data_IF_788734360214
#
_entry.id   IF_788734360214
#
_cell.length_a   1.000
_cell.length_b   1.000
_cell.length_c   1.000
_cell.angle_alpha   90.00
_cell.angle_beta   90.00
_cell.angle_gamma   90.00
#
_symmetry.space_group_name_H-M   'P 1'
#
loop_
_entity.id
_entity.type
_entity.pdbx_description
1 polymer ?
#
# COMPACT_ATOMS: atom_id res chain seq x y z
N UNK A 1 -15.41 -3.28 -3.06
CA UNK A 1 -14.59 -2.08 -2.65
C UNK A 1 -13.40 -3.04 -2.28
N UNK A 2 -13.35 -3.72 -1.50
CA UNK A 2 -11.82 -4.42 -0.74
C UNK A 2 -11.06 -4.71 -2.11
N UNK A 3 -11.59 -5.75 -2.57
CA UNK A 3 -10.62 -6.71 -3.48
C UNK A 3 -10.29 -6.09 -4.64
N UNK A 4 -11.24 -5.31 -4.77
CA UNK A 4 -10.67 -4.25 -6.00
C UNK A 4 -9.32 -3.17 -5.41
N UNK A 5 -9.25 -2.84 -4.49
CA UNK A 5 -8.34 -1.98 -3.60
C UNK A 5 -9.14 -0.75 -4.16
N UNK A 6 -10.27 -0.31 -3.98
CA UNK A 6 -10.70 0.90 -4.38
C UNK A 6 -10.56 1.45 -2.56
N UNK A 7 -10.69 1.03 -1.39
CA UNK A 7 -10.37 0.96 -0.56
C UNK A 7 -9.15 1.77 0.30
N UNK A 8 -8.11 1.13 -0.01
CA UNK A 8 -6.73 0.46 -0.02
C UNK A 8 -6.19 2.47 -0.91
N UNK A 9 -7.08 2.56 -1.72
CA UNK A 9 -6.52 3.62 -2.61
C UNK A 9 -6.90 5.09 -2.06
N UNK A 10 -8.26 5.30 -1.57
CA UNK A 10 -8.01 6.09 -0.68
C UNK A 10 -7.52 6.52 0.54
N UNK A 11 -7.12 5.12 1.14
CA UNK A 11 -6.02 4.83 2.89
C UNK A 11 -4.66 5.57 2.28
N UNK A 12 -4.17 5.17 1.04
CA UNK A 12 -2.91 5.60 0.75
C UNK A 12 -2.96 6.96 0.62
N UNK A 13 -4.07 7.76 -0.22
CA UNK A 13 -4.04 8.92 -0.82
C UNK A 13 -3.68 9.83 0.84
N UNK A 14 -4.97 9.54 1.47
CA UNK A 14 -4.56 10.25 2.66
C UNK A 14 -3.24 10.08 3.61
N UNK A 15 -2.92 9.14 3.74
CA UNK A 15 -1.58 8.83 4.12
C UNK A 15 -0.32 9.67 3.42
N UNK A 16 -0.81 10.29 2.05
CA UNK A 16 0.38 10.52 1.43
C UNK A 16 -0.07 12.23 1.39
N UNK A 17 -1.03 12.63 1.36
CA UNK A 17 -1.42 14.18 2.08
C UNK A 17 -0.60 14.19 2.95
N UNK A 18 -0.94 13.71 4.42
CA UNK A 18 -0.69 13.89 5.37
C UNK A 18 0.94 13.96 5.49
N UNK A 19 1.39 13.01 4.58
CA UNK A 19 3.15 12.77 4.93
C UNK A 19 3.70 13.97 4.17
N UNK A 20 3.13 14.36 2.90
CA UNK A 20 3.55 15.05 1.74
C UNK A 20 3.05 17.07 1.99
N UNK A 21 2.48 17.25 2.78
CA UNK A 21 1.06 18.32 2.81
C UNK A 21 0.65 19.01 1.92
N UNK A 22 0.38 18.05 1.04
CA UNK A 22 -0.22 18.63 -0.38
C UNK A 22 -1.43 17.30 -0.31
N UNK A 23 -2.16 17.82 -0.87
CA UNK A 23 -3.59 17.05 -1.16
C UNK A 23 -3.25 15.87 -2.47
N UNK A 24 -3.75 14.78 -2.37
CA UNK A 24 -3.23 13.56 -2.88
C UNK A 24 -4.61 13.64 -3.92
N UNK A 25 -4.68 14.02 -4.92
CA UNK A 25 -6.10 12.62 -5.72
C UNK A 25 -5.85 11.28 -5.62
N UNK A 26 -7.14 10.74 -5.61
CA UNK A 26 -7.05 9.58 -5.15
C UNK A 26 -7.32 9.02 -6.80
N UNK A 27 -7.65 9.25 -7.90
CA UNK A 27 -8.07 8.73 -8.83
C UNK A 27 -7.11 8.75 -9.96
N UNK A 28 -6.06 9.36 -9.68
CA UNK A 28 -4.65 9.50 -10.40
C UNK A 28 -3.52 8.08 -9.86
N UNK A 29 -3.68 7.33 -8.97
CA UNK A 29 -3.31 6.37 -8.02
C UNK A 29 -2.99 5.24 -8.70
N UNK A 30 -2.30 4.66 -9.28
CA UNK A 30 -2.19 3.25 -10.07
C UNK A 30 -2.90 2.14 -9.25
N UNK A 31 -4.01 1.48 -9.80
CA UNK A 31 -4.73 0.61 -8.85
C UNK A 31 -4.87 -0.96 -9.39
N UNK A 32 -4.37 -1.68 -8.66
CA UNK A 32 -4.62 -3.20 -9.37
C UNK A 32 -5.06 -4.08 -8.38
N UNK A 33 -6.57 -4.97 -8.04
CA UNK A 33 -7.31 -5.58 -7.96
C UNK A 33 -6.30 -6.89 -6.97
N UNK A 34 -7.00 -7.53 -6.30
CA UNK A 34 -6.46 -9.17 -6.18
C UNK A 34 -7.28 -9.78 -6.99
N UNK A 35 -8.70 -9.90 -7.74
CA UNK A 35 -9.08 -10.32 -8.67
C UNK A 35 -8.65 -12.08 -9.52
N UNK A 36 -7.51 -11.15 -9.80
CA UNK A 36 -7.04 -11.43 -10.55
C UNK A 36 -5.76 -12.49 -10.28
N UNK A 37 -5.58 -13.14 -8.78
CA UNK A 37 -4.46 -13.51 -8.10
C UNK A 37 -5.48 -15.38 -8.02
N UNK A 38 -5.11 -15.94 -8.17
CA UNK A 38 -5.46 -17.51 -8.03
C UNK A 38 -4.54 -17.89 -6.71
N UNK A 39 -5.49 -19.14 -6.45
CA UNK A 39 -5.22 -19.78 -5.70
C UNK A 39 -3.34 -20.65 -5.86
N UNK A 40 -3.07 -20.92 -7.13
CA UNK A 40 -1.89 -21.71 -7.86
C UNK A 40 -0.97 -20.28 -8.01
N UNK A 41 -1.34 -18.34 -7.55
CA UNK A 41 0.05 -18.02 -7.18
C UNK A 41 0.05 -17.88 -6.59
N UNK A 42 -0.37 -18.16 -5.19
CA UNK A 42 -0.21 -18.58 -3.69
C UNK A 42 0.66 -19.44 -3.59
N UNK A 43 0.64 -21.11 -4.29
CA UNK A 43 1.13 -22.05 -4.22
C UNK A 43 2.76 -21.35 -4.93
N UNK A 44 2.26 -20.73 -5.66
CA UNK A 44 4.35 -20.38 -5.90
C UNK A 44 4.61 -19.27 -5.21
N UNK A 45 4.22 -18.25 -4.79
CA UNK A 45 4.49 -17.63 -4.04
C UNK A 45 5.15 -17.82 -2.59
N UNK A 46 4.36 -19.31 -2.07
CA UNK A 46 4.55 -19.76 -1.05
C UNK A 46 5.74 -20.85 -1.20
N UNK A 47 6.26 -21.51 -2.46
CA UNK A 47 7.09 -22.57 -3.11
C UNK A 47 8.90 -21.15 -2.78
N UNK A 48 8.37 -20.00 -3.16
CA UNK A 48 9.54 -18.94 -3.10
C UNK A 48 9.85 -18.64 -1.72
N UNK A 49 9.06 -18.70 -0.80
CA UNK A 49 8.84 -18.64 0.82
C UNK A 49 8.48 -16.93 0.95
N UNK A 50 7.70 -16.56 0.07
CA UNK A 50 6.99 -15.36 -0.32
C UNK A 50 5.32 -15.37 0.17
N UNK A 51 5.31 -14.14 0.62
CA UNK A 51 3.39 -13.63 0.90
C UNK A 51 3.19 -12.40 -0.09
N UNK A 52 1.90 -13.04 -0.82
CA UNK A 52 1.14 -12.07 -1.77
C UNK A 52 0.63 -11.11 -0.47
N UNK A 53 0.55 -9.79 -0.70
CA UNK A 53 -0.39 -8.60 -0.39
C UNK A 53 -0.81 -7.65 -1.10
N UNK A 54 -1.90 -7.21 -0.64
CA UNK A 54 -2.50 -5.98 -1.28
C UNK A 54 -1.91 -5.31 -0.48
N UNK A 55 -1.24 -4.24 -1.30
CA UNK A 55 -0.29 -3.09 -0.72
C UNK A 55 -0.91 -1.63 -1.23
N UNK A 56 -1.42 -0.68 -0.75
CA UNK A 56 -0.93 0.62 -1.01
C UNK A 56 0.44 1.33 -0.72
N UNK A 57 1.30 2.19 -1.39
CA UNK A 57 2.44 1.93 -1.28
C UNK A 57 2.75 3.77 -2.13
N UNK A 58 2.75 4.76 -1.26
CA UNK A 58 3.37 5.84 -1.91
C UNK A 58 5.00 5.90 -1.33
N UNK A 59 5.88 6.55 -2.27
CA UNK A 59 7.24 6.72 -2.04
C UNK A 59 7.83 7.78 -2.70
N UNK A 60 8.93 8.63 -2.81
CA UNK A 60 9.70 9.13 -3.69
C UNK A 60 10.47 8.40 -4.37
N UNK A 61 10.73 8.43 -5.40
CA UNK A 61 11.97 7.92 -6.90
C UNK A 61 12.57 8.75 -7.48
N UNK A 62 13.43 9.37 -7.79
CA UNK A 62 13.99 10.26 -8.35
C UNK A 62 13.55 11.68 -8.42
N UNK A 63 13.35 12.27 -7.06
CA UNK A 63 12.54 13.72 -6.67
C UNK A 63 11.25 13.31 -7.43
N UNK A 64 10.88 12.93 -7.74
CA UNK A 64 8.85 12.46 -8.11
C UNK A 64 8.37 11.72 -7.10
N UNK A 65 7.28 11.77 -6.70
CA UNK A 65 6.51 10.82 -5.68
C UNK A 65 5.51 10.12 -6.96
N UNK A 66 5.71 8.28 -6.21
CA UNK A 66 5.34 7.44 -6.99
C UNK A 66 4.11 7.22 -5.64
N UNK A 67 2.71 6.80 -6.22
CA UNK A 67 1.86 5.95 -5.35
C UNK A 67 0.81 4.92 -6.41
N UNK A 68 0.74 3.68 -5.75
CA UNK A 68 0.01 2.81 -5.84
C UNK A 68 -0.55 1.84 -5.17
N UNK A 69 -1.51 1.33 -5.71
CA UNK A 69 -1.79 -0.11 -4.79
C UNK A 69 -2.08 -1.54 -5.70
N UNK A 70 -1.80 -2.03 -5.19
CA UNK A 70 -1.17 -3.76 -6.24
C UNK A 70 -1.18 -5.07 -5.73
N UNK A 71 -1.36 -6.00 -5.82
CA UNK A 71 -0.51 -7.35 -5.37
C UNK A 71 0.59 -7.02 -5.58
N UNK A 72 1.37 -7.48 -4.29
CA UNK A 72 2.81 -7.53 -4.35
C UNK A 72 3.60 -8.85 -3.58
N UNK A 73 4.51 -9.30 -3.87
CA UNK A 73 5.32 -10.32 -3.48
C UNK A 73 6.27 -9.69 -2.14
N UNK A 74 5.79 -10.13 -0.94
CA UNK A 74 7.08 -9.65 0.02
C UNK A 74 7.74 -10.70 0.84
N UNK A 75 8.63 -10.84 0.89
CA UNK A 75 10.00 -11.08 1.58
C UNK A 75 9.93 -11.47 3.55
N UNK A 76 10.24 -12.74 3.72
CA UNK A 76 10.43 -12.32 5.20
C UNK A 76 10.64 -11.43 6.19
N UNK A 77 11.62 -11.06 5.22
CA UNK A 77 12.35 -9.90 6.31
C UNK A 77 11.54 -8.60 5.91
N UNK A 78 10.06 -8.40 4.91
CA UNK A 78 9.71 -7.29 5.08
C UNK A 78 8.56 -6.99 6.51
N UNK A 79 8.47 -5.93 7.17
CA UNK A 79 8.04 -5.61 8.39
C UNK A 79 6.01 -5.87 8.15
N UNK A 80 5.71 -6.34 7.27
CA UNK A 80 4.39 -6.22 7.19
C UNK A 80 4.12 -7.63 6.33
N UNK A 81 5.13 -8.81 6.39
CA UNK A 81 4.99 -9.96 6.05
C UNK A 81 3.87 -10.77 6.87
N UNK A 82 3.80 -10.58 7.96
CA UNK A 82 3.10 -11.30 8.54
C UNK A 82 2.10 -10.58 9.13
N UNK A 83 1.29 -9.98 8.22
CA UNK A 83 -0.30 -9.18 8.48
C UNK A 83 -0.73 -9.81 8.11
N UNK A 84 -1.88 -10.55 8.37
CA UNK A 84 -2.68 -11.22 8.13
C UNK A 84 -4.20 -11.28 8.47
N UNK A 85 -5.23 -12.23 8.58
CA UNK A 85 -7.01 -11.85 8.79
C UNK A 85 -7.09 -10.54 8.87
N UNK A 86 -8.11 -10.23 9.84
CA UNK A 86 -8.58 -8.87 10.36
C UNK A 86 -7.46 -7.68 10.54
N UNK A 87 -6.27 -7.77 10.52
CA UNK A 87 -5.19 -7.33 10.89
C UNK A 87 -4.91 -6.26 9.90
N UNK A 88 -4.58 -4.87 10.26
CA UNK A 88 -3.94 -3.80 9.29
C UNK A 88 -2.73 -3.28 9.50
N UNK A 89 -1.34 -3.76 8.74
CA UNK A 89 -0.63 -2.69 8.67
C UNK A 89 0.07 -1.04 8.23
N UNK A 90 0.60 -0.98 8.57
CA UNK A 90 1.07 0.59 8.24
C UNK A 90 2.58 1.00 8.69
N UNK A 91 3.74 1.07 7.39
CA UNK A 91 4.98 1.23 7.64
C UNK A 91 5.43 2.38 6.94
N UNK A 92 5.50 2.56 7.75
CA UNK A 92 6.18 4.51 7.31
C UNK A 92 7.85 4.37 7.49
N UNK A 93 8.51 4.72 6.17
CA UNK A 93 9.90 4.98 6.13
C UNK A 93 10.38 6.37 6.16
N UNK A 94 11.24 6.91 7.42
CA UNK A 94 11.69 8.04 8.13
C UNK A 94 12.79 7.52 7.79
N UNK A 95 13.58 9.64 7.22
CA UNK A 95 14.93 9.21 7.07
C UNK A 95 15.83 9.14 8.54
N UNK A 96 15.05 9.56 9.26
CA UNK A 96 15.92 9.58 10.67
C UNK A 96 15.82 8.62 11.52
N UNK A 97 14.27 8.12 11.53
CA UNK A 97 13.51 7.53 12.35
C UNK A 97 13.72 5.40 11.65
N UNK A 98 14.59 5.24 10.60
CA UNK A 98 14.16 4.44 10.16
C UNK A 98 12.56 3.69 10.07
N UNK A 99 12.56 2.67 10.03
CA UNK A 99 11.27 1.26 9.94
C UNK A 99 10.04 1.85 10.87
N UNK A 100 9.09 2.45 11.01
CA UNK A 100 8.03 2.57 12.03
C UNK A 100 6.42 1.68 11.44
N UNK A 101 5.96 0.84 12.44
CA UNK A 101 4.92 -0.08 12.14
C UNK A 101 3.96 -0.04 12.50
N UNK A 102 2.75 0.05 12.50
CA UNK A 102 1.82 -0.16 13.40
C UNK A 102 0.89 -1.06 12.56
N UNK A 103 0.58 -1.79 13.79
CA UNK A 103 -0.04 -3.21 13.13
C UNK A 103 -1.22 -3.00 14.31
N UNK A 104 -2.78 -3.23 14.15
CA UNK A 104 -4.10 -3.15 14.44
C UNK A 104 -4.65 -3.40 13.40
N UNK A 105 -5.89 -3.79 14.71
CA UNK A 105 -7.34 -4.37 13.88
C UNK A 105 -8.28 -3.10 13.44
N UNK A 106 -7.86 -3.07 12.02
CA UNK A 106 -8.94 -1.90 11.16
C UNK A 106 -10.23 -2.41 10.86
N UNK A 107 -10.31 -3.25 11.17
CA UNK A 107 -12.13 -3.67 10.95
C UNK A 107 -12.64 -4.09 11.96
N UNK A 108 -13.93 -4.40 12.39
CA UNK A 108 -14.53 -5.20 13.19
C UNK A 108 -15.55 -4.17 14.32
N UNK A 109 -16.64 -4.59 14.80
CA UNK A 109 -17.53 -3.57 15.49
C UNK A 109 -17.00 -2.96 16.83
N UNK A 110 -16.06 -3.77 17.61
CA UNK A 110 -15.18 -3.08 18.81
C UNK A 110 -14.08 -2.33 18.21
N UNK A 111 -13.01 -2.28 17.27
CA UNK A 111 -12.32 -1.69 17.11
C UNK A 111 -12.60 -0.44 16.36
N UNK A 112 -13.92 -0.17 15.85
CA UNK A 112 -14.50 0.95 15.15
C UNK A 112 -14.90 1.56 16.10
N UNK A 113 -15.81 1.09 16.75
CA UNK A 113 -16.33 1.76 18.47
C UNK A 113 -15.10 2.66 19.13
N UNK A 114 -14.24 1.57 19.21
CA UNK A 114 -13.23 2.29 20.41
C UNK A 114 -12.58 3.73 19.41
N UNK A 115 -12.28 3.56 18.15
CA UNK A 115 -12.33 4.37 17.14
C UNK A 115 -12.90 6.03 17.27
N UNK A 116 -14.05 5.34 16.69
CA UNK A 116 -15.38 6.81 17.55
C UNK A 116 -15.19 7.26 18.99
N UNK A 117 -15.14 6.53 19.70
CA UNK A 117 -15.65 7.22 20.98
C UNK A 117 -13.86 7.95 21.50
N UNK A 118 -12.75 7.48 20.95
CA UNK A 118 -11.72 8.16 21.01
C UNK A 118 -11.03 9.58 20.28
N UNK A 119 -11.90 9.93 19.15
CA UNK A 119 -11.87 10.70 18.35
C UNK A 119 -13.27 11.97 19.18
N UNK A 120 -14.67 11.24 19.72
CA UNK A 120 -15.47 12.59 20.64
C UNK A 120 -14.40 12.54 21.72
N UNK A 121 -13.74 11.69 22.59
CA UNK A 121 -13.23 12.31 23.86
C UNK A 121 -12.07 13.40 23.11
N UNK A 122 -11.55 13.17 22.29
CA UNK A 122 -10.57 14.19 21.43
C UNK A 122 -10.98 15.29 21.71
N UNK A 123 -12.16 15.39 20.51
CA UNK A 123 -12.75 15.88 20.29
C UNK A 123 -13.00 17.48 21.46
N UNK A 124 -13.50 16.46 22.37
CA UNK A 124 -14.01 16.74 24.02
C UNK A 124 -13.14 18.00 24.45
N UNK A 125 -11.68 17.42 24.45
CA UNK A 125 -10.67 17.84 25.24
C UNK A 125 -9.85 18.96 24.45
N UNK A 126 -10.36 18.84 23.05
CA UNK A 126 -10.05 20.54 22.00
C UNK A 126 -11.61 21.41 21.83
N UNK A 127 -12.42 21.37 22.41
CA UNK A 127 -13.18 22.58 22.50
C UNK A 127 -12.70 23.91 22.39
N UNK A 128 -13.02 24.16 21.27
CA UNK A 128 -13.00 25.70 20.99
C UNK A 128 -11.22 25.59 20.47
N UNK A 129 -10.43 25.01 20.07
CA UNK A 129 -9.63 25.20 19.66
C UNK A 129 -9.61 24.39 18.26
N UNK A 130 -9.41 25.76 17.21
CA UNK A 130 -9.44 25.34 15.95
C UNK A 130 -8.02 24.54 15.14
N UNK A 131 -8.32 22.96 14.58
CA UNK A 131 -7.68 22.16 14.09
C UNK A 131 -7.32 22.22 12.91
N UNK A 132 -6.48 22.75 12.33
CA UNK A 132 -5.79 22.61 11.43
C UNK A 132 -5.58 21.46 10.14
N UNK A 133 -6.02 21.65 9.24
CA UNK A 133 -5.71 20.41 8.31
C UNK A 133 -4.05 19.93 7.99
N UNK A 134 -3.43 19.19 7.93
CA UNK A 134 -1.90 19.15 7.82
C UNK A 134 -2.09 18.92 6.56
N UNK A 135 -2.47 19.21 5.67
CA UNK A 135 -1.81 19.25 3.98
C UNK A 135 -2.94 20.71 3.46
N UNK A 136 -2.52 21.23 2.54
CA UNK A 136 -2.93 22.44 1.79
C UNK A 136 -3.78 21.87 0.70
N UNK A 137 -4.58 22.74 -0.19
CA UNK A 137 -5.55 22.33 -0.95
C UNK A 137 -4.15 22.26 -2.50
N UNK A 138 -2.99 22.62 -2.53
CA UNK A 138 -2.27 22.51 -3.72
C UNK A 138 -2.03 21.30 -3.92
N UNK A 139 -2.05 20.74 -5.12
CA UNK A 139 -2.35 19.02 -5.69
C UNK A 139 -0.88 18.59 -5.87
N UNK A 140 -0.67 17.65 -5.17
CA UNK A 140 0.36 16.66 -5.11
C UNK A 140 0.73 16.20 -7.00
N UNK A 141 1.48 16.25 -7.67
CA UNK A 141 1.72 15.55 -8.61
C UNK A 141 2.36 14.21 -8.54
N UNK A 142 1.75 13.18 -9.02
CA UNK A 142 2.45 11.79 -8.85
C UNK A 142 2.65 11.57 -10.42
N UNK A 143 3.88 10.90 -10.29
CA UNK A 143 4.62 10.23 -11.75
C UNK A 143 3.55 8.69 -12.12
N UNK A 144 3.90 8.87 -13.40
CA UNK A 144 3.28 7.80 -13.68
C UNK A 144 3.63 6.52 -13.12
N UNK A 145 2.70 5.62 -12.94
CA UNK A 145 3.48 4.42 -12.57
C UNK A 145 4.12 3.38 -13.28
N UNK A 146 3.58 3.28 -14.42
CA UNK A 146 4.58 2.93 -16.06
C UNK A 146 5.77 3.13 -15.82
N UNK A 147 6.72 4.17 -15.38
CA UNK A 147 7.75 4.48 -15.66
C UNK A 147 8.62 3.94 -14.65
N UNK A 148 8.18 3.80 -13.54
CA UNK A 148 9.25 3.28 -11.99
C UNK A 148 9.73 1.73 -12.29
N UNK A 149 10.68 1.50 -12.74
CA UNK A 149 11.65 0.67 -12.85
C UNK A 149 10.96 -0.70 -11.27
N UNK A 150 10.52 -1.68 -11.51
CA UNK A 150 9.81 -2.72 -11.14
C UNK A 150 10.34 -4.23 -11.30
N UNK A 151 10.22 -5.17 -10.40
CA UNK A 151 10.23 -6.77 -10.56
C UNK A 151 8.77 -7.15 -10.45
N UNK A 152 8.62 -7.77 -11.48
CA UNK A 152 7.05 -8.80 -12.38
C UNK A 152 7.22 -10.05 -11.36
N UNK A 153 6.43 -10.86 -10.92
CA UNK A 153 6.33 -12.15 -10.93
C UNK A 153 5.50 -12.16 -12.10
N UNK A 154 5.91 -13.25 -12.93
CA UNK A 154 5.14 -14.02 -14.21
C UNK A 154 5.20 -15.58 -14.26
N UNK A 155 3.39 -15.29 -14.40
CA UNK A 155 3.46 -17.13 -14.67
C UNK A 155 2.89 -17.21 -15.98
N UNK A 156 3.64 -18.14 -16.56
CA UNK A 156 3.28 -18.33 -18.30
C UNK A 156 3.24 -19.71 -18.32
N UNK A 157 2.77 -20.30 -19.44
CA UNK A 157 2.33 -21.94 -19.76
C UNK A 157 3.77 -21.85 -20.96
N UNK A 158 4.49 -20.47 -21.52
CA UNK A 158 5.38 -20.42 -22.87
C UNK A 158 6.61 -20.84 -22.16
N UNK A 159 7.49 -21.41 -22.97
CA UNK A 159 8.92 -21.97 -22.86
C UNK A 159 9.78 -21.07 -22.00
N UNK A 160 10.81 -21.42 -21.47
CA UNK A 160 11.61 -20.83 -20.96
C UNK A 160 12.14 -19.88 -21.95
N UNK A 161 13.08 -20.53 -22.96
CA UNK A 161 13.63 -19.25 -24.38
C UNK A 161 12.36 -18.59 -24.70
N UNK A 162 11.31 -18.50 -24.82
CA UNK A 162 10.04 -17.47 -25.14
C UNK A 162 9.97 -16.70 -24.02
N UNK A 163 9.68 -16.69 -22.46
CA UNK A 163 10.21 -15.68 -21.51
C UNK A 163 11.50 -15.40 -21.76
N UNK A 164 12.66 -15.47 -21.99
CA UNK A 164 13.90 -15.08 -21.78
C UNK A 164 13.90 -14.26 -23.22
N UNK A 165 13.31 -14.62 -24.11
CA UNK A 165 13.20 -13.61 -25.48
C UNK A 165 12.36 -12.52 -25.09
N UNK A 166 11.56 -12.23 -24.47
CA UNK A 166 10.60 -11.57 -24.23
C UNK A 166 11.09 -10.05 -23.58
N UNK A 167 11.36 -11.03 -21.69
CA UNK A 167 11.89 -10.26 -20.61
C UNK A 167 13.35 -10.30 -20.39
N UNK A 168 14.42 -10.87 -21.16
CA UNK A 168 15.54 -10.89 -20.82
C UNK A 168 16.00 -12.41 -19.44
N UNK A 169 16.89 -11.81 -18.94
CA UNK A 169 17.98 -12.32 -18.12
C UNK A 169 16.34 -12.27 -16.75
N UNK A 170 15.40 -13.92 -16.59
CA UNK A 170 14.87 -13.54 -15.11
C UNK A 170 14.75 -15.04 -14.07
N UNK A 171 14.76 -14.42 -13.32
CA UNK A 171 14.81 -15.82 -12.02
C UNK A 171 13.64 -16.58 -12.26
N UNK A 172 14.01 -18.14 -12.04
CA UNK A 172 12.93 -19.21 -12.30
C UNK A 172 12.48 -19.51 -10.86
#
# INVERSE_FOLDING_TARGET
>A
ADIEGYDAVRKIAILASLAKGKTVNFEVIYREGISKITAEDFKYAKAMGRSIKLLGKCKNEDNQVVASVAPRLLAPDHPLFNVSGVVNGILVRGNMVGDLVFIGSGAGKLPTASAVVSDVVDSVRHLNVSTTVMWDEEKLELEDFSKSKKKFFVRSSSSKEDIEKVFGNVEY
#
